data_IF_607632939526
#
_entry.id   IF_607632939526
#
_cell.length_a   1.000
_cell.length_b   1.000
_cell.length_c   1.000
_cell.angle_alpha   90.00
_cell.angle_beta   90.00
_cell.angle_gamma   90.00
#
_symmetry.space_group_name_H-M   'P 1'
#
loop_
_entity.id
_entity.type
_entity.pdbx_description
1 polymer ?
#
# COMPACT_ATOMS: atom_id res chain seq x y z
N UNK A 1 26.81 11.09 -16.17
CA UNK A 1 27.06 10.24 -14.94
C UNK A 1 27.77 9.29 -15.11
N UNK A 2 29.00 8.81 -15.08
CA UNK A 2 29.59 7.56 -15.59
C UNK A 2 30.40 6.73 -14.50
N UNK A 3 30.74 5.81 -14.56
CA UNK A 3 31.49 5.26 -13.41
C UNK A 3 32.86 4.62 -13.96
N UNK A 4 33.70 4.54 -12.93
CA UNK A 4 35.13 4.64 -13.05
C UNK A 4 35.94 2.96 -11.83
N UNK A 5 36.77 2.67 -12.46
CA UNK A 5 37.04 1.61 -11.87
C UNK A 5 38.20 1.95 -10.75
N UNK A 6 38.82 1.30 -9.55
CA UNK A 6 39.66 1.63 -8.88
C UNK A 6 41.15 2.20 -9.44
N UNK A 7 41.31 1.92 -10.37
CA UNK A 7 42.55 2.57 -11.75
C UNK A 7 42.18 3.51 -12.05
N UNK A 8 40.99 4.34 -12.05
CA UNK A 8 40.58 5.52 -12.35
C UNK A 8 39.80 5.93 -13.70
N UNK A 9 39.89 4.54 -14.43
CA UNK A 9 39.32 4.78 -15.72
C UNK A 9 38.34 4.18 -15.84
N UNK A 10 37.30 4.54 -16.80
CA UNK A 10 36.04 4.44 -17.03
C UNK A 10 35.35 2.93 -17.44
N UNK A 11 34.64 2.45 -16.38
CA UNK A 11 34.28 0.73 -16.11
C UNK A 11 32.81 1.04 -16.60
N UNK A 12 32.24 -0.68 -16.68
CA UNK A 12 30.91 -1.20 -16.87
C UNK A 12 30.31 -1.76 -15.65
N UNK A 13 29.40 -0.99 -14.72
CA UNK A 13 28.93 -1.32 -13.31
C UNK A 13 28.11 -2.35 -13.75
N UNK A 14 28.65 -3.03 -12.83
CA UNK A 14 28.37 -4.99 -12.80
C UNK A 14 26.61 -4.51 -12.51
N UNK A 15 26.29 -3.84 -11.91
CA UNK A 15 24.64 -4.04 -11.25
C UNK A 15 23.82 -3.45 -12.34
N UNK A 16 24.97 -2.15 -12.80
CA UNK A 16 23.64 -1.82 -14.48
C UNK A 16 23.58 -1.82 -15.47
N UNK A 17 24.67 -2.40 -15.72
CA UNK A 17 25.20 -3.21 -16.82
C UNK A 17 25.49 -1.92 -17.93
N UNK A 18 25.91 -0.38 -17.83
CA UNK A 18 26.39 0.63 -18.65
C UNK A 18 27.53 0.99 -18.31
N UNK A 19 28.19 2.09 -18.75
CA UNK A 19 29.53 3.13 -18.32
C UNK A 19 29.20 4.09 -18.02
N UNK A 20 27.92 4.89 -18.71
CA UNK A 20 27.94 6.41 -18.83
C UNK A 20 25.99 6.29 -18.82
N UNK A 21 25.92 7.38 -18.12
CA UNK A 21 24.22 7.93 -18.39
C UNK A 21 24.43 8.98 -18.70
N UNK A 22 23.84 9.74 -19.93
CA UNK A 22 23.96 11.12 -20.41
C UNK A 22 22.49 11.63 -20.28
N UNK A 23 22.01 12.88 -19.73
CA UNK A 23 21.18 13.48 -20.08
C UNK A 23 20.63 14.71 -20.73
N UNK A 24 19.87 15.10 -21.57
CA UNK A 24 19.81 16.23 -21.98
C UNK A 24 18.88 16.91 -21.85
N UNK A 25 18.22 18.21 -22.18
CA UNK A 25 17.32 19.09 -21.61
C UNK A 25 16.49 19.44 -21.94
N UNK A 26 15.24 20.25 -21.67
CA UNK A 26 14.86 20.92 -22.94
C UNK A 26 14.86 22.55 -22.79
N UNK A 27 14.43 23.52 -23.18
CA UNK A 27 14.20 25.29 -23.33
C UNK A 27 13.91 25.23 -21.57
N UNK A 28 13.60 24.53 -21.11
CA UNK A 28 12.82 24.63 -19.49
C UNK A 28 13.82 24.30 -18.74
N UNK A 29 14.44 23.49 -19.28
CA UNK A 29 15.31 22.20 -17.74
C UNK A 29 15.03 21.00 -17.41
N UNK A 30 13.79 20.87 -17.91
CA UNK A 30 13.25 19.50 -17.67
C UNK A 30 13.91 18.25 -18.64
N UNK A 31 14.37 17.02 -18.42
CA UNK A 31 14.69 15.92 -18.83
C UNK A 31 14.60 15.46 -20.12
N UNK A 32 15.01 15.80 -21.12
CA UNK A 32 14.25 15.36 -22.46
C UNK A 32 14.34 14.15 -22.95
N UNK A 33 15.83 13.95 -22.51
CA UNK A 33 16.45 12.25 -23.02
C UNK A 33 17.22 11.94 -21.85
N UNK A 34 17.11 10.33 -21.71
CA UNK A 34 18.32 9.88 -21.03
C UNK A 34 18.81 8.59 -21.90
N UNK A 35 20.00 8.72 -22.04
CA UNK A 35 20.34 7.58 -22.71
C UNK A 35 21.84 6.55 -21.70
N UNK A 36 22.12 5.24 -21.72
CA UNK A 36 22.48 4.58 -21.53
C UNK A 36 23.69 4.22 -22.17
N UNK A 37 24.91 4.19 -21.66
CA UNK A 37 26.04 4.16 -23.12
C UNK A 37 26.99 3.57 -22.36
N UNK A 38 28.20 2.18 -23.19
CA UNK A 38 28.72 1.67 -23.20
C UNK A 38 30.28 2.20 -23.10
N UNK A 39 31.38 1.61 -22.60
CA UNK A 39 32.45 1.88 -23.01
C UNK A 39 33.11 2.76 -23.73
N UNK A 40 32.07 2.86 -25.15
CA UNK A 40 33.04 3.67 -26.34
C UNK A 40 32.28 4.55 -26.77
N UNK A 41 30.93 4.96 -25.60
CA UNK A 41 29.53 5.91 -25.86
C UNK A 41 28.78 5.33 -26.96
N UNK A 42 28.21 4.04 -27.11
CA UNK A 42 27.20 3.67 -27.93
C UNK A 42 26.20 3.61 -27.24
N UNK A 43 24.71 3.49 -27.41
CA UNK A 43 23.74 2.98 -26.39
C UNK A 43 23.80 1.52 -26.00
N UNK A 44 23.74 1.03 -25.11
CA UNK A 44 24.15 -0.35 -24.42
C UNK A 44 22.23 -0.29 -23.57
N UNK A 45 22.21 -1.86 -23.27
CA UNK A 45 20.74 -2.24 -22.86
C UNK A 45 21.06 -2.24 -21.18
N UNK A 46 20.04 -1.62 -20.84
CA UNK A 46 19.78 -1.75 -19.01
C UNK A 46 17.84 -1.31 -18.93
N UNK A 47 18.11 -3.03 -18.39
CA UNK A 47 16.52 -3.39 -18.08
C UNK A 47 15.89 -3.18 -19.01
N UNK A 48 16.14 -3.24 -20.31
CA UNK A 48 15.34 -3.83 -21.65
C UNK A 48 15.16 -2.18 -22.36
N UNK A 49 15.89 -1.62 -21.82
CA UNK A 49 15.51 -0.22 -22.89
C UNK A 49 17.40 0.49 -22.82
N UNK A 50 17.88 1.27 -23.73
CA UNK A 50 19.35 1.81 -23.92
C UNK A 50 18.80 3.58 -23.37
N UNK A 51 17.38 3.81 -23.10
CA UNK A 51 17.19 5.29 -22.77
C UNK A 51 15.97 5.65 -22.82
N UNK A 52 15.68 6.58 -22.38
CA UNK A 52 13.96 7.03 -21.82
C UNK A 52 14.27 8.73 -22.67
N UNK A 53 12.88 8.76 -23.89
CA UNK A 53 12.78 10.19 -24.20
C UNK A 53 11.21 10.80 -23.59
N UNK A 54 11.37 11.94 -23.09
CA UNK A 54 10.30 12.72 -22.59
C UNK A 54 10.54 14.03 -22.88
N UNK A 55 8.71 14.07 -23.19
CA UNK A 55 7.98 15.19 -22.90
C UNK A 55 7.96 15.85 -22.14
N UNK A 56 7.63 17.24 -21.70
CA UNK A 56 6.71 17.85 -20.53
C UNK A 56 5.81 19.07 -20.80
N UNK A 57 5.10 19.16 -19.92
CA UNK A 57 4.74 20.68 -20.49
C UNK A 57 5.45 21.79 -19.68
N UNK A 58 4.92 23.00 -19.71
CA UNK A 58 5.54 24.25 -19.26
C UNK A 58 5.90 23.97 -17.75
N UNK A 59 4.96 23.69 -17.01
CA UNK A 59 5.12 23.13 -15.53
C UNK A 59 6.00 21.97 -14.78
N UNK A 60 6.71 21.14 -16.31
CA UNK A 60 7.23 20.28 -15.44
C UNK A 60 6.03 18.85 -15.69
N UNK A 61 5.28 19.09 -15.62
CA UNK A 61 4.67 17.58 -15.73
C UNK A 61 5.26 16.47 -16.44
N UNK A 62 5.25 15.56 -16.74
CA UNK A 62 5.53 14.38 -17.66
C UNK A 62 4.12 14.03 -18.40
N UNK A 63 4.64 14.62 -20.11
CA UNK A 63 2.87 14.18 -21.08
C UNK A 63 3.69 13.02 -21.97
N UNK A 64 4.56 12.79 -22.02
CA UNK A 64 4.94 11.61 -22.31
C UNK A 64 6.63 10.91 -22.22
N UNK A 65 6.28 9.72 -21.76
CA UNK A 65 7.41 8.84 -21.40
C UNK A 65 7.52 7.85 -22.53
N UNK A 66 8.54 7.59 -23.37
CA UNK A 66 8.87 6.36 -24.40
C UNK A 66 10.37 5.74 -23.98
N UNK A 67 10.14 4.74 -23.86
CA UNK A 67 11.50 3.78 -23.80
C UNK A 67 12.00 3.25 -24.94
N UNK A 68 13.45 3.90 -25.28
CA UNK A 68 14.06 3.19 -26.52
C UNK A 68 15.04 2.80 -25.99
N UNK A 69 14.89 1.46 -27.43
CA UNK A 69 16.10 0.63 -28.16
C UNK A 69 17.65 1.83 -28.71
N UNK A 70 18.58 1.08 -28.80
CA UNK A 70 19.49 1.57 -29.73
C UNK A 70 19.90 2.74 -30.90
N UNK A 71 18.54 2.20 -31.53
CA UNK A 71 18.26 3.44 -32.80
C UNK A 71 17.35 4.51 -32.51
N UNK A 72 16.89 4.36 -31.32
CA UNK A 72 15.90 5.38 -30.87
C UNK A 72 14.44 5.24 -31.02
N UNK A 73 14.15 3.96 -31.63
CA UNK A 73 12.71 3.64 -31.76
C UNK A 73 12.33 3.38 -30.46
N UNK A 74 10.87 2.63 -30.44
CA UNK A 74 10.49 2.04 -28.94
C UNK A 74 11.22 0.93 -29.31
N UNK A 75 11.47 0.64 -27.54
CA UNK A 75 12.36 -0.59 -27.23
C UNK A 75 11.43 -1.84 -27.27
N UNK A 76 11.80 -3.33 -27.90
CA UNK A 76 11.02 -4.25 -28.09
C UNK A 76 10.40 -4.49 -26.83
N UNK A 77 9.01 -4.52 -26.50
CA UNK A 77 8.30 -5.40 -25.57
C UNK A 77 7.67 -3.88 -24.64
N UNK A 78 8.34 -2.69 -25.03
CA UNK A 78 7.72 -1.95 -24.44
C UNK A 78 6.86 -0.47 -24.73
N UNK A 79 5.98 0.05 -24.08
CA UNK A 79 4.70 1.17 -24.25
C UNK A 79 5.56 2.16 -23.69
N UNK A 80 4.88 3.09 -24.78
CA UNK A 80 4.44 4.88 -24.67
C UNK A 80 3.56 4.93 -23.63
N UNK A 81 4.06 5.65 -22.53
CA UNK A 81 3.45 6.14 -21.63
C UNK A 81 2.89 7.65 -21.95
N UNK A 82 1.33 7.98 -22.06
CA UNK A 82 1.00 9.33 -22.20
C UNK A 82 0.18 9.64 -20.79
N UNK A 83 0.42 10.74 -20.34
CA UNK A 83 -0.44 11.50 -19.16
C UNK A 83 -0.78 12.75 -19.48
N UNK A 84 -2.30 12.93 -19.00
CA UNK A 84 -2.60 14.14 -18.87
C UNK A 84 -3.20 14.99 -17.61
N UNK A 85 -2.87 16.33 -17.63
CA UNK A 85 -3.26 16.65 -16.19
C UNK A 85 -3.76 18.00 -16.53
N UNK A 86 -4.64 18.56 -15.39
CA UNK A 86 -5.49 19.41 -14.69
C UNK A 86 -4.55 20.89 -14.68
N UNK A 87 -5.60 22.44 -14.18
CA UNK A 87 -4.71 23.41 -14.41
C UNK A 87 -3.43 23.63 -13.10
N UNK A 88 -3.74 22.26 -11.96
CA UNK A 88 -3.49 21.92 -10.96
C UNK A 88 -2.06 21.59 -10.80
N UNK A 89 -2.21 20.83 -11.79
CA UNK A 89 -0.57 19.42 -12.32
C UNK A 89 -1.37 18.37 -11.63
N UNK A 90 -2.86 18.40 -11.11
CA UNK A 90 -2.70 16.52 -10.75
C UNK A 90 -3.52 15.73 -12.39
N UNK A 91 -2.66 14.08 -12.54
CA UNK A 91 -2.63 13.52 -13.84
C UNK A 91 -3.84 13.14 -13.77
N UNK A 92 -5.01 13.75 -14.30
CA UNK A 92 -6.17 13.12 -14.83
C UNK A 92 -6.74 11.84 -15.79
N UNK A 93 -5.78 11.40 -16.74
CA UNK A 93 -5.27 10.62 -17.54
C UNK A 93 -4.04 9.99 -17.48
N UNK A 94 -3.87 8.83 -17.98
CA UNK A 94 -2.06 7.72 -18.15
C UNK A 94 -3.11 6.64 -18.85
N UNK A 95 -2.27 6.55 -19.75
CA UNK A 95 -2.40 5.66 -21.06
C UNK A 95 -1.43 5.14 -21.76
N UNK A 96 -1.18 4.16 -22.18
CA UNK A 96 -0.22 3.22 -22.94
C UNK A 96 -0.34 2.98 -24.16
N UNK A 97 0.47 3.23 -24.87
CA UNK A 97 0.60 3.13 -26.79
C UNK A 97 1.95 2.07 -27.04
N UNK A 98 1.65 1.34 -27.86
CA UNK A 98 2.47 1.32 -29.14
C UNK A 98 2.81 1.75 -30.37
N UNK A 99 3.87 1.59 -31.28
CA UNK A 99 3.88 1.53 -32.69
C UNK A 99 2.94 2.03 -32.79
N UNK A 100 1.76 1.27 -33.25
CA UNK A 100 0.74 0.98 -33.86
C UNK A 100 -0.89 1.63 -33.41
N UNK A 101 -0.73 2.62 -32.07
CA UNK A 101 -2.21 2.91 -31.84
C UNK A 101 -1.86 2.90 -30.34
N UNK A 102 -2.90 2.47 -29.87
CA UNK A 102 -3.44 2.34 -28.39
C UNK A 102 -2.74 0.65 -28.11
N UNK A 103 -2.59 0.15 -26.64
CA UNK A 103 -1.91 -0.73 -26.33
C UNK A 103 -2.75 -1.30 -25.05
N UNK A 104 -2.44 -2.39 -24.62
CA UNK A 104 -2.60 -2.88 -22.84
C UNK A 104 -1.85 -3.14 -22.56
N UNK A 105 -1.46 -2.74 -21.16
CA UNK A 105 -0.58 -2.86 -20.44
C UNK A 105 -0.64 -4.36 -19.72
N UNK A 106 0.46 -4.80 -19.11
CA UNK A 106 0.54 -6.55 -18.77
C UNK A 106 -0.87 -6.68 -17.57
N UNK A 107 -1.98 -5.43 -17.37
CA UNK A 107 -3.30 -5.52 -16.53
C UNK A 107 -4.45 -5.48 -17.38
N UNK A 108 -4.00 -5.58 -18.76
CA UNK A 108 -4.89 -5.20 -19.73
C UNK A 108 -6.04 -4.13 -19.77
N UNK A 109 -5.25 -3.17 -19.27
CA UNK A 109 -5.75 -1.80 -19.45
C UNK A 109 -5.04 -0.92 -20.08
N UNK A 110 -5.66 -0.41 -20.87
CA UNK A 110 -5.19 0.89 -21.96
C UNK A 110 -4.99 2.31 -21.38
N UNK A 111 -6.10 2.96 -20.48
CA UNK A 111 -6.12 3.83 -20.05
C UNK A 111 -6.91 3.72 -18.60
N UNK A 112 -6.15 4.43 -17.58
CA UNK A 112 -6.53 4.92 -16.29
C UNK A 112 -7.11 6.59 -16.34
N UNK A 113 -8.12 6.60 -15.66
CA UNK A 113 -8.63 8.26 -15.77
C UNK A 113 -8.69 8.60 -14.20
N UNK A 114 -8.67 9.51 -13.83
CA UNK A 114 -8.79 10.06 -12.51
C UNK A 114 -9.50 11.22 -12.43
N UNK A 115 -10.63 11.44 -11.38
CA UNK A 115 -11.19 12.97 -10.94
C UNK A 115 -11.13 13.61 -9.81
N UNK A 116 -10.53 14.16 -9.81
CA UNK A 116 -10.84 15.06 -8.36
C UNK A 116 -11.67 16.35 -7.83
N UNK A 117 -11.92 16.26 -6.90
CA UNK A 117 -12.85 17.63 -6.24
C UNK A 117 -11.71 19.00 -6.35
N UNK A 118 -12.71 19.88 -5.71
CA UNK A 118 -12.22 21.09 -5.66
C UNK A 118 -10.83 21.43 -4.60
N UNK A 119 -10.46 20.48 -4.05
CA UNK A 119 -9.56 20.42 -3.04
C UNK A 119 -8.36 19.52 -3.57
N UNK A 120 -8.38 18.95 -4.74
CA UNK A 120 -7.56 18.15 -5.37
C UNK A 120 -6.82 17.04 -4.59
N UNK A 121 -8.60 16.51 -4.25
CA UNK A 121 -8.62 15.15 -3.80
C UNK A 121 -8.98 13.93 -4.90
N UNK A 122 -8.77 12.61 -5.29
CA UNK A 122 -8.81 12.10 -6.10
C UNK A 122 -10.62 11.65 -5.94
N UNK A 123 -11.43 11.81 -6.40
CA UNK A 123 -13.03 10.91 -5.98
C UNK A 123 -13.24 9.78 -6.69
N UNK A 124 -12.75 9.59 -7.91
CA UNK A 124 -13.03 8.25 -8.56
C UNK A 124 -11.84 8.04 -9.73
N UNK A 125 -11.47 6.88 -9.92
CA UNK A 125 -10.64 6.40 -10.78
C UNK A 125 -11.27 5.22 -11.70
N UNK A 126 -11.52 5.25 -12.55
CA UNK A 126 -11.57 4.08 -13.75
C UNK A 126 -10.40 3.78 -14.45
N UNK A 127 -10.64 2.60 -15.03
CA UNK A 127 -9.68 1.86 -16.10
C UNK A 127 -10.99 1.57 -17.43
N UNK A 128 -10.49 2.01 -18.61
CA UNK A 128 -10.86 1.51 -19.80
C UNK A 128 -9.88 0.81 -20.85
N UNK A 129 -10.53 0.00 -21.37
CA UNK A 129 -10.03 -0.90 -23.02
C UNK A 129 -9.24 0.34 -23.81
N UNK A 130 -9.29 -0.60 -25.11
CA UNK A 130 -8.21 0.21 -26.00
C UNK A 130 -9.49 0.93 -26.97
N UNK A 131 -10.54 0.25 -26.67
CA UNK A 131 -11.91 0.64 -27.30
C UNK A 131 -12.57 2.26 -26.70
N UNK A 132 -12.22 2.42 -25.12
CA UNK A 132 -12.53 3.34 -24.64
C UNK A 132 -13.70 2.65 -23.45
N UNK A 133 -14.09 1.51 -23.53
CA UNK A 133 -14.80 0.24 -22.86
C UNK A 133 -14.46 0.45 -21.29
N UNK A 134 -14.99 0.53 -20.14
CA UNK A 134 -14.87 0.50 -19.04
C UNK A 134 -14.45 -1.22 -18.90
N UNK A 135 -13.23 -1.73 -18.66
CA UNK A 135 -12.07 -2.73 -18.42
C UNK A 135 -12.06 -3.08 -16.75
N UNK A 136 -11.83 -4.43 -16.22
CA UNK A 136 -11.57 -4.76 -14.62
C UNK A 136 -10.43 -4.22 -14.43
N UNK A 137 -9.55 -4.26 -13.58
CA UNK A 137 -8.45 -3.62 -12.93
C UNK A 137 -7.62 -4.79 -12.62
N UNK A 138 -7.08 -5.42 -13.64
CA UNK A 138 -6.30 -6.78 -13.51
C UNK A 138 -6.74 -7.94 -12.87
N UNK A 139 -6.62 -8.53 -12.00
CA UNK A 139 -7.81 -9.90 -11.09
C UNK A 139 -8.92 -9.39 -10.83
N UNK A 140 -9.04 -8.13 -9.96
CA UNK A 140 -10.20 -7.37 -9.76
C UNK A 140 -11.40 -7.53 -10.65
N UNK A 141 -12.54 -7.31 -9.60
CA UNK A 141 -13.56 -6.95 -10.44
C UNK A 141 -14.56 -6.34 -10.60
N UNK A 142 -13.35 -5.09 -9.87
CA UNK A 142 -14.23 -3.80 -10.25
C UNK A 142 -13.64 -2.55 -11.51
N UNK A 143 -13.99 -2.02 -12.10
CA UNK A 143 -13.67 -0.98 -12.97
C UNK A 143 -13.86 0.60 -12.73
N UNK A 144 -14.23 0.92 -11.88
CA UNK A 144 -14.64 2.01 -10.94
C UNK A 144 -14.29 2.25 -9.30
N UNK A 145 -13.40 2.88 -8.82
CA UNK A 145 -13.36 3.17 -7.44
C UNK A 145 -13.59 4.75 -7.00
N UNK A 146 -14.18 4.54 -6.30
CA UNK A 146 -14.77 6.04 -5.72
C UNK A 146 -14.74 6.00 -4.05
N UNK A 147 -14.41 8.22 -4.03
CA UNK A 147 -13.83 8.09 -2.52
C UNK A 147 -14.55 8.90 -2.17
N UNK A 148 -14.63 8.79 -1.06
CA UNK A 148 -15.34 10.54 -0.29
C UNK A 148 -14.52 10.65 1.29
N UNK A 149 -14.51 12.03 1.31
CA UNK A 149 -13.82 12.76 2.05
C UNK A 149 -13.99 13.54 3.04
N UNK A 150 -13.66 13.56 4.55
CA UNK A 150 -14.16 14.26 5.83
C UNK A 150 -13.54 15.76 4.99
N UNK A 151 -14.18 16.90 5.79
CA UNK A 151 -13.15 17.74 6.07
C UNK A 151 -11.72 18.12 6.33
N UNK A 152 -11.02 16.76 6.53
CA UNK A 152 -9.76 17.16 6.73
C UNK A 152 -8.94 16.37 5.38
N UNK A 153 -9.55 16.02 5.26
CA UNK A 153 -9.08 15.30 3.84
C UNK A 153 -8.87 14.02 3.78
N UNK A 154 -9.51 13.04 5.21
CA UNK A 154 -9.42 11.44 5.47
C UNK A 154 -10.18 10.88 4.44
N UNK A 155 -10.01 9.69 3.96
CA UNK A 155 -10.91 9.06 3.05
C UNK A 155 -12.05 8.20 3.77
N UNK A 156 -13.03 9.05 4.23
CA UNK A 156 -14.36 8.50 5.08
C UNK A 156 -15.04 6.82 3.92
N UNK A 157 -15.37 6.98 2.42
CA UNK A 157 -15.59 6.32 2.18
C UNK A 157 -14.90 5.79 0.63
N UNK A 158 -14.87 4.30 0.29
CA UNK A 158 -13.91 4.05 -0.69
C UNK A 158 -15.17 3.13 -1.07
N UNK A 159 -15.75 2.83 -2.66
CA UNK A 159 -16.77 2.11 -2.82
C UNK A 159 -16.37 1.29 -4.71
N UNK A 160 -17.05 0.18 -5.05
CA UNK A 160 -16.23 -0.45 -6.33
C UNK A 160 -17.18 -0.76 -7.15
N UNK A 161 -17.14 -0.72 -8.27
CA UNK A 161 -17.98 -0.67 -8.82
C UNK A 161 -17.61 -2.01 -10.53
N UNK A 162 -18.57 -2.38 -10.90
CA UNK A 162 -18.19 -3.19 -11.99
C UNK A 162 -18.08 -1.98 -13.41
N UNK A 163 -18.36 -2.52 -14.65
CA UNK A 163 -18.10 -2.41 -15.65
C UNK A 163 -19.26 -2.37 -16.45
N UNK A 164 -20.57 -2.64 -15.42
CA UNK A 164 -22.03 -2.03 -15.88
C UNK A 164 -22.29 -1.09 -14.27
N UNK A 165 -21.29 -0.26 -14.40
CA UNK A 165 -21.46 0.27 -13.08
C UNK A 165 -22.42 0.47 -12.30
N UNK A 166 -22.39 -1.00 -12.00
CA UNK A 166 -23.17 -1.42 -10.34
C UNK A 166 -22.32 -1.81 -9.45
N UNK A 167 -22.30 -1.65 -8.55
CA UNK A 167 -21.66 -2.21 -6.74
C UNK A 167 -21.37 -3.90 -7.02
N UNK A 168 -20.32 -3.61 -6.83
CA UNK A 168 -19.01 -4.74 -7.11
C UNK A 168 -18.83 -5.67 -5.90
N UNK A 169 -17.76 -6.26 -5.31
CA UNK A 169 -17.09 -6.70 -4.43
C UNK A 169 -15.81 -6.77 -4.98
N UNK A 170 -14.64 -6.08 -4.50
CA UNK A 170 -13.64 -6.32 -4.43
C UNK A 170 -12.87 -7.48 -4.01
N UNK A 171 -11.62 -7.93 -4.21
CA UNK A 171 -11.06 -9.10 -3.97
C UNK A 171 -10.75 -9.89 -2.49
N UNK A 172 -10.89 -8.81 -1.36
CA UNK A 172 -11.25 -9.26 -0.22
C UNK A 172 -12.72 -9.11 0.18
N UNK A 173 -13.57 -9.10 -0.60
CA UNK A 173 -14.90 -9.57 -0.56
C UNK A 173 -16.41 -8.48 -0.06
N UNK A 174 -15.69 -7.73 -0.25
CA UNK A 174 -16.88 -6.35 0.04
C UNK A 174 -16.95 -4.87 -1.08
N UNK A 175 -18.53 -4.48 -1.26
CA UNK A 175 -18.11 -3.73 -2.01
C UNK A 175 -17.68 -2.41 -1.59
N UNK A 176 -18.57 -1.96 -0.66
CA UNK A 176 -18.07 -0.26 -0.04
C UNK A 176 -17.35 -0.22 1.59
N UNK A 177 -16.55 0.58 1.87
CA UNK A 177 -16.26 1.00 3.73
C UNK A 177 -16.92 1.87 3.67
N UNK A 178 -17.08 2.52 5.06
CA UNK A 178 -17.07 3.65 6.11
C UNK A 178 -16.13 3.77 6.87
N UNK A 179 -15.50 4.84 7.14
CA UNK A 179 -14.22 5.18 8.06
C UNK A 179 -14.33 6.32 9.23
N UNK A 180 -14.38 5.96 10.13
CA UNK A 180 -14.63 7.06 11.21
C UNK A 180 -13.35 7.46 11.74
N UNK A 181 -12.57 8.76 11.28
CA UNK A 181 -11.22 9.05 12.19
C UNK A 181 -11.44 9.78 14.11
N UNK A 182 -10.82 9.13 14.34
CA UNK A 182 -10.59 10.26 15.83
C UNK A 182 -9.73 11.80 14.92
N UNK A 183 -9.32 12.59 16.23
CA UNK A 183 -8.75 13.96 16.16
C UNK A 183 -7.18 13.56 15.86
N UNK A 184 -6.55 12.57 15.84
CA UNK A 184 -5.32 12.57 15.32
C UNK A 184 -5.33 12.11 14.29
N UNK A 185 -6.84 11.47 13.32
CA UNK A 185 -6.61 11.10 12.11
C UNK A 185 -6.42 9.96 11.88
N UNK A 186 -6.75 8.64 13.48
CA UNK A 186 -6.20 7.31 13.14
C UNK A 186 -7.89 6.60 12.77
N UNK A 187 -7.90 5.51 11.95
CA UNK A 187 -8.95 5.21 11.94
C UNK A 187 -9.86 4.40 13.82
N UNK A 188 -11.14 4.81 13.59
CA UNK A 188 -11.41 4.70 14.96
C UNK A 188 -13.11 3.35 14.98
N UNK A 189 -13.32 3.23 13.53
CA UNK A 189 -14.56 2.55 13.29
C UNK A 189 -14.13 2.18 11.70
N UNK A 190 -14.56 1.14 11.15
CA UNK A 190 -14.07 0.49 9.70
C UNK A 190 -15.28 -0.04 9.48
N UNK A 191 -16.75 0.01 8.79
CA UNK A 191 -17.87 -0.67 8.35
C UNK A 191 -17.06 -0.79 6.90
N UNK A 192 -17.60 -2.79 6.58
CA UNK A 192 -17.50 -3.04 5.69
C UNK A 192 -19.14 -3.53 4.91
N UNK A 193 -19.67 -3.29 4.01
CA UNK A 193 -20.69 -3.56 3.35
C UNK A 193 -20.42 -4.27 1.84
N UNK A 194 -21.91 -5.06 1.26
CA UNK A 194 -22.40 -6.02 0.23
C UNK A 194 -22.22 -5.28 -1.06
N UNK A 195 -23.05 -5.90 -1.72
CA UNK A 195 -23.33 -5.00 -3.22
C UNK A 195 -24.92 -4.04 -2.92
N UNK A 196 -25.24 -4.68 -2.01
CA UNK A 196 -26.78 -4.19 -1.33
C UNK A 196 -26.47 -2.87 -0.74
N UNK A 197 -25.61 -2.12 -0.42
CA UNK A 197 -25.28 -1.43 1.16
C UNK A 197 -25.27 -2.26 2.11
N UNK A 198 -25.85 -3.64 2.49
CA UNK A 198 -26.03 -4.71 4.07
C UNK A 198 -24.54 -4.94 4.51
N UNK A 199 -24.76 -4.31 5.76
CA UNK A 199 -22.91 -4.87 6.16
C UNK A 199 -22.76 -6.45 6.03
N UNK A 200 -21.56 -6.65 5.93
CA UNK A 200 -20.85 -8.10 5.61
C UNK A 200 -21.53 -9.16 6.25
N UNK A 201 -21.58 -10.07 5.90
CA UNK A 201 -22.10 -11.42 6.18
C UNK A 201 -20.54 -12.05 7.22
N UNK A 202 -21.30 -11.94 8.49
CA UNK A 202 -19.94 -12.16 9.83
C UNK A 202 -19.21 -13.32 9.66
N UNK A 203 -20.21 -13.84 9.20
CA UNK A 203 -19.12 -15.64 8.81
C UNK A 203 -18.74 -15.64 7.87
N UNK A 204 -18.68 -14.70 7.00
CA UNK A 204 -17.68 -14.92 5.81
C UNK A 204 -16.31 -13.30 6.18
N UNK A 205 -16.73 -12.55 6.90
CA UNK A 205 -16.12 -11.19 7.16
C UNK A 205 -16.58 -10.14 7.79
N UNK A 206 -15.68 -10.05 9.06
CA UNK A 206 -16.39 -9.03 9.87
C UNK A 206 -16.79 -7.68 9.33
N UNK A 207 -18.24 -7.46 9.61
CA UNK A 207 -19.08 -6.20 9.39
C UNK A 207 -18.43 -5.07 9.76
N UNK A 208 -17.75 -5.12 10.78
CA UNK A 208 -17.35 -3.58 11.81
C UNK A 208 -16.18 -4.01 12.60
N UNK A 209 -14.96 -3.70 12.11
CA UNK A 209 -13.61 -2.92 12.94
C UNK A 209 -14.06 -2.17 14.01
N UNK A 210 -13.51 -1.98 15.27
CA UNK A 210 -13.62 -0.59 15.96
C UNK A 210 -11.99 -1.14 16.63
N UNK A 211 -11.29 -0.08 16.96
CA UNK A 211 -10.31 0.72 17.39
C UNK A 211 -10.46 1.66 18.12
N UNK A 212 -9.07 1.71 19.56
CA UNK A 212 -8.99 2.65 20.01
C UNK A 212 -7.60 3.15 20.40
N UNK A 213 -7.15 4.03 20.84
CA UNK A 213 -5.56 4.64 20.11
C UNK A 213 -5.46 5.51 21.39
N UNK A 214 -3.92 5.39 22.44
CA UNK A 214 -4.10 6.75 23.80
C UNK A 214 -3.39 7.79 23.29
N UNK A 215 -3.08 8.70 23.92
CA UNK A 215 -3.03 10.04 23.35
C UNK A 215 -1.06 10.25 23.10
N UNK A 216 -0.92 9.02 22.43
CA UNK A 216 0.50 9.17 21.44
C UNK A 216 0.59 8.60 20.27
N UNK A 217 -0.71 7.92 20.07
CA UNK A 217 -0.92 7.33 19.42
C UNK A 217 -0.65 5.54 18.84
N UNK A 218 -0.68 4.96 20.01
CA UNK A 218 -0.26 3.92 20.22
C UNK A 218 -1.87 2.47 20.42
N UNK A 219 -2.39 1.97 19.64
CA UNK A 219 -3.78 0.83 19.22
C UNK A 219 -3.47 0.27 20.71
N UNK A 220 -4.88 0.86 22.01
CA UNK A 220 -4.87 0.08 22.41
C UNK A 220 -6.11 -0.84 22.91
N UNK A 221 -6.70 -0.90 21.56
CA UNK A 221 -8.24 -1.71 21.21
C UNK A 221 -8.41 -1.91 20.04
N UNK A 222 -8.67 -3.36 19.73
CA UNK A 222 -9.45 -3.59 19.01
C UNK A 222 -10.70 -4.65 18.93
N UNK A 223 -11.31 -4.53 18.26
CA UNK A 223 -12.99 -5.44 18.29
C UNK A 223 -13.53 -5.57 17.12
N UNK A 224 -14.02 -6.62 16.76
CA UNK A 224 -15.33 -7.15 15.56
C UNK A 224 -16.73 -7.17 15.94
N UNK A 225 -17.62 -6.34 15.20
CA UNK A 225 -18.66 -6.15 15.82
C UNK A 225 -19.46 -6.98 14.66
N UNK A 226 -20.91 -6.98 14.57
CA UNK A 226 -22.05 -7.12 13.30
C UNK A 226 -22.47 -5.94 13.11
N UNK A 227 -23.24 -5.86 12.44
CA UNK A 227 -23.79 -4.89 11.37
C UNK A 227 -24.88 -4.01 12.57
N UNK A 228 -24.99 -4.08 13.73
CA UNK A 228 -25.81 -3.92 15.06
C UNK A 228 -25.55 -3.72 16.06
N UNK A 229 -23.83 -3.86 16.47
CA UNK A 229 -23.22 -2.95 17.45
C UNK A 229 -22.27 -4.24 18.14
N UNK A 230 -23.02 -5.46 18.02
CA UNK A 230 -22.69 -6.87 19.33
C UNK A 230 -21.43 -7.20 18.80
N UNK A 231 -20.43 -7.78 19.60
CA UNK A 231 -18.84 -7.88 19.64
C UNK A 231 -19.27 -9.59 18.86
N UNK A 232 -18.41 -9.85 18.15
CA UNK A 232 -18.45 -11.48 17.17
C UNK A 232 -17.23 -11.81 17.23
N UNK A 233 -16.84 -12.82 17.18
CA UNK A 233 -15.38 -13.89 16.92
C UNK A 233 -15.56 -13.42 15.71
N UNK A 234 -14.30 -12.88 15.25
CA UNK A 234 -13.73 -12.45 14.00
C UNK A 234 -12.97 -13.92 13.65
N UNK A 235 -13.90 -14.70 12.17
CA UNK A 235 -13.85 -15.99 11.75
C UNK A 235 -11.95 -15.90 11.09
N UNK A 236 -11.38 -14.77 11.28
CA UNK A 236 -9.87 -14.90 10.43
C UNK A 236 -9.20 -14.89 12.04
N UNK A 237 -9.19 -14.02 12.86
CA UNK A 237 -8.27 -13.98 14.40
C UNK A 237 -8.66 -15.29 15.40
N UNK A 238 -10.04 -15.48 15.47
CA UNK A 238 -10.73 -16.18 16.70
C UNK A 238 -10.65 -15.86 17.52
N UNK A 239 -10.95 -14.33 17.85
CA UNK A 239 -11.38 -13.52 19.01
C UNK A 239 -12.27 -12.61 18.57
N UNK A 240 -12.73 -11.85 19.91
CA UNK A 240 -13.35 -10.62 19.44
C UNK A 240 -12.99 -9.52 19.75
N UNK A 241 -12.21 -9.49 20.78
CA UNK A 241 -11.83 -8.52 21.27
C UNK A 241 -10.19 -8.30 21.27
N UNK A 242 -9.08 -7.54 21.73
CA UNK A 242 -7.99 -7.44 21.93
C UNK A 242 -7.77 -6.09 22.46
N UNK A 243 -7.00 -6.36 23.61
CA UNK A 243 -6.86 -5.05 24.56
C UNK A 243 -4.77 -4.97 24.35
N UNK A 244 -4.29 -3.62 24.65
CA UNK A 244 -2.88 -3.56 24.33
C UNK A 244 -2.43 -2.84 25.62
N UNK A 245 -1.45 -2.74 26.25
CA UNK A 245 -0.79 -1.48 27.05
C UNK A 245 0.63 -1.50 26.27
N UNK A 246 1.14 0.23 26.16
CA UNK A 246 2.21 0.41 26.12
C UNK A 246 2.43 1.25 27.79
N UNK A 247 4.31 1.12 27.64
CA UNK A 247 4.80 2.32 28.11
C UNK A 247 5.22 3.32 27.79
N UNK A 248 5.58 4.46 28.46
CA UNK A 248 5.80 6.21 27.90
C UNK A 248 6.66 5.93 26.35
N UNK A 249 7.75 5.03 26.22
CA UNK A 249 8.56 4.82 24.84
C UNK A 249 7.45 4.50 23.53
N UNK A 250 6.41 3.60 23.88
CA UNK A 250 5.81 3.20 23.17
C UNK A 250 6.00 1.80 22.99
N UNK A 251 6.69 0.95 23.61
CA UNK A 251 6.81 -0.60 23.91
C UNK A 251 5.49 -1.03 24.10
N UNK A 252 5.49 -2.46 23.25
CA UNK A 252 4.16 -3.11 23.80
C UNK A 252 4.32 -3.42 25.18
N UNK A 253 3.62 -3.25 26.20
CA UNK A 253 3.95 -4.30 27.26
C UNK A 253 2.79 -5.22 27.77
N UNK A 254 1.62 -5.82 27.27
CA UNK A 254 0.83 -6.26 26.79
C UNK A 254 -0.27 -6.42 25.64
N UNK A 255 -0.37 -7.56 25.30
CA UNK A 255 -1.77 -7.91 24.53
C UNK A 255 -2.55 -8.94 25.21
N UNK A 256 -3.96 -8.84 25.50
CA UNK A 256 -4.83 -9.99 25.92
C UNK A 256 -6.11 -10.14 25.26
N UNK A 257 -6.59 -11.39 24.98
CA UNK A 257 -7.67 -11.55 24.49
C UNK A 257 -9.05 -12.27 25.19
N UNK A 258 -9.77 -11.68 24.66
CA UNK A 258 -11.65 -11.36 24.90
C UNK A 258 -12.16 -11.90 23.87
N UNK A 259 -13.58 -12.90 24.36
CA UNK A 259 -14.51 -12.95 24.26
C UNK A 259 -15.73 -11.90 23.70
N UNK A 260 -16.61 -12.56 23.17
CA UNK A 260 -17.83 -11.67 22.80
C UNK A 260 -18.43 -11.26 24.46
N UNK A 261 -18.46 -11.63 25.17
CA UNK A 261 -18.81 -11.07 26.56
C UNK A 261 -17.97 -10.17 27.33
N UNK A 262 -16.60 -9.82 26.45
CA UNK A 262 -15.44 -9.10 27.22
C UNK A 262 -14.73 -10.05 28.43
N UNK A 263 -15.12 -11.51 28.46
CA UNK A 263 -13.90 -12.45 29.40
C UNK A 263 -12.67 -12.64 28.58
N UNK A 264 -12.06 -13.03 29.58
CA UNK A 264 -10.42 -13.66 29.01
C UNK A 264 -11.03 -14.96 28.23
N UNK A 265 -10.04 -15.09 26.95
CA UNK A 265 -10.30 -16.63 26.32
C UNK A 265 -8.70 -16.82 25.58
N UNK A 266 -8.79 -17.90 25.01
CA UNK A 266 -7.27 -18.29 24.20
C UNK A 266 -7.14 -17.88 23.20
N UNK A 267 -6.62 -17.10 22.62
CA UNK A 267 -6.38 -17.56 20.98
C UNK A 267 -6.20 -17.91 20.14
N UNK A 268 -5.82 -18.59 19.31
CA UNK A 268 -5.55 -19.55 18.25
C UNK A 268 -4.12 -20.46 18.51
N UNK A 269 -2.98 -19.76 19.39
CA UNK A 269 -2.23 -20.17 19.64
C UNK A 269 -2.37 -20.68 21.54
N UNK A 270 -3.46 -20.43 21.90
CA UNK A 270 -3.87 -21.24 23.17
C UNK A 270 -3.44 -20.44 24.40
N UNK A 271 -3.01 -19.32 24.54
CA UNK A 271 -3.16 -18.35 25.37
C UNK A 271 -4.01 -17.42 25.44
N UNK A 272 -4.11 -16.92 26.89
CA UNK A 272 -5.03 -15.60 27.02
C UNK A 272 -4.52 -14.24 26.72
N UNK A 273 -3.46 -14.17 27.63
CA UNK A 273 -2.06 -13.01 27.69
C UNK A 273 -0.64 -13.48 27.17
N UNK A 274 -0.30 -12.40 26.81
CA UNK A 274 1.12 -12.30 26.62
C UNK A 274 2.00 -11.22 27.18
N UNK A 275 2.95 -10.77 27.85
CA UNK A 275 3.58 -9.95 28.40
C UNK A 275 4.44 -9.34 28.27
N UNK A 276 5.39 -8.28 27.72
CA UNK A 276 6.75 -7.78 27.20
C UNK A 276 7.69 -6.93 28.93
N UNK A 277 8.97 -7.36 28.79
CA UNK A 277 9.70 -5.70 29.76
C UNK A 277 10.55 -5.44 28.46
N UNK A 278 11.07 -4.39 28.63
CA UNK A 278 11.91 -3.98 28.17
C UNK A 278 12.87 -3.01 29.12
N UNK A 279 14.23 -3.07 28.37
CA UNK A 279 15.74 -2.07 29.11
C UNK A 279 15.02 -0.80 28.97
N UNK A 280 16.04 0.02 29.62
CA UNK A 280 16.53 1.48 29.18
C UNK A 280 16.71 1.93 27.53
N UNK A 281 17.32 1.15 27.07
CA UNK A 281 17.36 0.89 25.78
C UNK A 281 16.27 0.66 24.45
N UNK A 282 14.72 0.14 25.08
CA UNK A 282 13.67 -0.35 24.85
C UNK A 282 14.37 -1.84 23.69
N UNK A 283 15.28 -2.52 24.37
CA UNK A 283 15.53 -3.96 24.17
C UNK A 283 14.49 -4.44 24.52
N UNK A 284 13.86 -5.66 24.63
CA UNK A 284 12.68 -6.45 24.94
C UNK A 284 13.53 -7.61 25.79
N UNK A 285 13.63 -7.46 27.38
CA UNK A 285 14.21 -8.48 28.15
C UNK A 285 13.01 -9.81 28.65
N UNK A 286 11.90 -9.70 28.22
CA UNK A 286 11.26 -10.93 28.96
C UNK A 286 10.32 -10.77 28.41
N UNK A 287 9.97 -11.97 27.75
CA UNK A 287 7.91 -12.54 27.26
C UNK A 287 7.51 -13.68 28.00
N UNK A 288 6.65 -13.67 28.29
CA UNK A 288 5.91 -14.95 29.41
C UNK A 288 4.51 -14.54 28.70
N UNK A 289 3.81 -15.97 28.88
CA UNK A 289 2.40 -16.22 28.68
C UNK A 289 1.50 -16.78 29.56
N UNK A 290 0.68 -16.20 29.69
CA UNK A 290 -0.55 -16.49 30.92
C UNK A 290 -2.07 -17.25 29.95
N UNK A 291 -2.91 -18.26 30.98
CA UNK A 291 -4.03 -18.55 30.58
C UNK A 291 -5.28 -17.62 31.02
N UNK A 292 -5.97 -18.19 30.55
CA UNK A 292 -7.53 -17.38 30.87
C UNK A 292 -7.62 -17.05 32.27
N UNK A 293 -7.27 -18.04 33.41
CA UNK A 293 -7.53 -17.60 34.92
C UNK A 293 -6.03 -16.54 35.26
N UNK A 294 -5.24 -16.58 34.48
CA UNK A 294 -4.48 -15.30 34.65
C UNK A 294 -3.29 -15.62 35.61
N UNK A 295 -3.09 -17.17 35.19
CA UNK A 295 -2.07 -18.07 35.38
C UNK A 295 -0.96 -17.96 34.56
N UNK A 296 0.06 -18.61 34.83
CA UNK A 296 1.27 -18.92 33.92
C UNK A 296 0.86 -20.27 32.64
N UNK A 297 1.06 -19.93 31.91
CA UNK A 297 0.76 -20.87 30.68
C UNK A 297 1.83 -21.23 29.80
N UNK A 298 1.64 -22.66 28.90
CA UNK A 298 3.26 -23.23 28.36
C UNK A 298 2.62 -23.06 26.69
N UNK A 299 3.53 -22.31 26.12
CA UNK A 299 3.37 -21.65 24.52
C UNK A 299 5.12 -22.39 24.11
N UNK A 300 4.93 -23.87 23.53
CA UNK A 300 5.62 -24.94 22.88
C UNK A 300 6.48 -24.81 23.68
N UNK A 301 6.17 -25.78 25.09
CA UNK A 301 6.69 -25.57 26.30
C UNK A 301 7.51 -24.41 27.31
N UNK A 302 7.29 -23.25 26.55
CA UNK A 302 7.91 -22.30 27.24
C UNK A 302 6.74 -21.54 28.07
N UNK A 303 7.29 -21.03 29.14
CA UNK A 303 5.80 -19.75 29.89
C UNK A 303 6.29 -18.76 29.98
N UNK A 304 8.11 -18.59 30.07
CA UNK A 304 8.55 -17.07 29.88
C UNK A 304 10.05 -17.21 29.07
N UNK A 305 10.48 -16.62 28.49
CA UNK A 305 12.06 -15.97 27.60
C UNK A 305 12.16 -14.90 28.50
N UNK A 306 13.36 -15.02 28.79
CA UNK A 306 14.64 -13.86 29.08
C UNK A 306 15.45 -13.60 28.40
N UNK A 307 15.95 -12.08 27.69
CA UNK A 307 17.16 -11.72 26.50
C UNK A 307 17.81 -11.17 27.15
N UNK A 308 19.35 -11.26 27.33
CA UNK A 308 20.21 -10.26 27.63
C UNK A 308 20.91 -9.62 26.48
N UNK A 309 21.33 -8.55 26.61
CA UNK A 309 21.93 -7.74 25.60
C UNK A 309 23.41 -6.83 25.95
N UNK A 310 24.34 -6.99 25.18
CA UNK A 310 25.76 -6.62 25.11
C UNK A 310 25.66 -4.74 25.19
N UNK A 311 26.50 -4.30 25.47
CA UNK A 311 26.50 -2.75 25.50
C UNK A 311 26.47 -2.23 24.02
N UNK A 312 26.73 -2.71 23.23
CA UNK A 312 26.01 -2.51 21.74
C UNK A 312 24.59 -3.36 21.02
N UNK A 313 24.15 -3.13 21.98
CA UNK A 313 22.69 -4.14 21.66
C UNK A 313 22.35 -5.29 21.23
N UNK A 314 23.53 -5.83 21.01
CA UNK A 314 23.29 -7.37 20.31
C UNK A 314 22.75 -8.69 21.31
N UNK A 315 22.16 -9.13 20.97
CA UNK A 315 21.60 -10.12 21.84
C UNK A 315 22.83 -11.36 22.20
N UNK A 316 22.84 -11.70 23.09
CA UNK A 316 23.76 -12.54 23.96
C UNK A 316 23.27 -13.43 24.73
#
# INVERSE_FOLDING_TARGET
YAFFGTDGKPCVSKGLHYAKMVKTYDDNGYVKTERYLDLSGQPTWHDGICGTDYIHDAMGNELENKPVGRDGSLAPGKLIIRNKYDRVGNCTEYAVFNLNGPALNSWNIHRCVMVYNSLNQETERRWDDVSGNLTTYNTDKYAIVRYKYDLLGNVVSTAYFGVDKKPVKCNEGWASTLNVYNKMGKIVKQSFFDINGNPTDPKVMVPVGICDYDKWGNMTFIASQDGHGHYIINPQTGWAILRMTYDSHGNCLSRAYFNVSDKPMANSDGYHKETYKFNNDNNCTEHAYFGTDGKPMLYYSIHRETYAYDTNGNQV
#
